data_IF_839882264768
#
_entry.id   IF_839882264768
#
_cell.length_a   1.000
_cell.length_b   1.000
_cell.length_c   1.000
_cell.angle_alpha   90.00
_cell.angle_beta   90.00
_cell.angle_gamma   90.00
#
_symmetry.space_group_name_H-M   'P 1'
#
loop_
_entity.id
_entity.type
_entity.pdbx_description
1 polymer ?
#
# COMPACT_ATOMS: atom_id res chain seq x y z
N UNK A 1 -2.59 31.11 20.31
CA UNK A 1 -2.31 32.24 20.45
C UNK A 1 -3.82 33.11 20.14
N UNK A 2 -4.68 33.02 19.07
CA UNK A 2 -5.80 32.91 18.63
C UNK A 2 -6.90 32.94 19.76
N UNK A 3 -7.37 31.19 20.33
CA UNK A 3 -7.83 30.96 21.19
C UNK A 3 -7.71 31.68 22.18
N UNK A 4 -6.69 32.04 23.07
CA UNK A 4 -6.48 32.25 24.17
C UNK A 4 -7.51 33.90 23.98
N UNK A 5 -7.10 34.45 22.92
CA UNK A 5 -7.53 36.06 23.04
C UNK A 5 -8.78 35.54 22.99
N UNK A 6 -9.52 35.04 22.28
CA UNK A 6 -10.60 34.90 22.17
C UNK A 6 -11.23 34.33 23.70
N UNK A 7 -11.13 33.29 24.16
CA UNK A 7 -11.57 32.66 25.64
C UNK A 7 -11.47 33.82 26.20
N UNK A 8 -10.04 35.17 26.73
CA UNK A 8 -10.24 36.34 27.27
C UNK A 8 -11.11 37.08 26.46
N UNK A 9 -11.25 37.41 25.53
CA UNK A 9 -12.83 38.34 25.22
C UNK A 9 -14.22 37.52 25.43
N UNK A 10 -14.25 36.30 25.60
CA UNK A 10 -15.68 35.59 26.48
C UNK A 10 -15.82 36.15 27.49
N UNK A 11 -14.75 36.21 28.44
CA UNK A 11 -14.75 36.15 30.03
C UNK A 11 -15.54 37.99 30.20
N UNK A 12 -14.85 39.24 29.33
CA UNK A 12 -15.11 40.04 29.29
C UNK A 12 -16.63 40.70 28.51
N UNK A 13 -16.91 39.49 27.84
CA UNK A 13 -18.34 40.09 27.45
C UNK A 13 -20.00 39.79 27.34
N UNK A 14 -20.51 40.43 27.84
CA UNK A 14 -21.87 40.68 28.52
C UNK A 14 -22.78 38.84 28.69
N UNK A 15 -23.45 38.62 29.54
CA UNK A 15 -24.04 36.52 29.23
C UNK A 15 -25.02 37.03 28.25
N UNK A 16 -25.38 38.00 27.52
CA UNK A 16 -26.03 37.78 26.25
C UNK A 16 -25.58 37.59 24.64
N UNK A 17 -24.25 37.72 25.21
CA UNK A 17 -23.35 37.37 23.77
C UNK A 17 -23.14 35.97 24.16
N UNK A 18 -23.17 35.06 22.80
CA UNK A 18 -23.15 33.45 22.93
C UNK A 18 -21.67 33.90 21.63
N UNK A 19 -20.24 33.90 21.82
CA UNK A 19 -19.26 33.87 20.74
C UNK A 19 -19.12 32.41 20.85
N UNK A 20 -19.81 31.79 19.67
CA UNK A 20 -18.99 30.57 18.94
C UNK A 20 -18.16 30.29 18.40
N UNK A 21 -17.00 29.51 18.36
CA UNK A 21 -15.38 29.80 17.93
C UNK A 21 -15.66 28.11 16.91
N UNK A 22 -16.91 27.78 16.62
CA UNK A 22 -16.95 26.38 15.97
C UNK A 22 -17.72 26.21 14.82
N UNK A 23 -17.79 27.00 14.00
CA UNK A 23 -18.61 27.59 12.74
C UNK A 23 -17.50 26.92 11.97
N UNK A 24 -16.41 27.60 11.36
CA UNK A 24 -15.35 26.59 10.46
C UNK A 24 -13.94 26.41 11.20
N UNK A 25 -13.83 25.48 11.68
CA UNK A 25 -12.44 25.12 11.67
C UNK A 25 -11.33 24.80 10.80
N UNK A 26 -10.44 25.14 9.92
CA UNK A 26 -9.80 24.55 8.78
C UNK A 26 -8.60 23.16 9.71
N UNK A 27 -8.03 23.26 10.69
CA UNK A 27 -7.92 22.31 11.55
C UNK A 27 -8.58 21.40 11.45
N UNK A 28 -9.76 21.01 12.11
CA UNK A 28 -11.05 20.37 12.26
C UNK A 28 -10.76 19.14 10.54
N UNK A 29 -11.11 20.29 9.63
CA UNK A 29 -10.82 19.69 8.31
C UNK A 29 -9.57 18.85 7.99
N UNK A 30 -8.51 19.22 8.48
CA UNK A 30 -7.26 18.56 8.38
C UNK A 30 -6.89 17.17 9.20
N UNK A 31 -7.66 17.59 10.41
CA UNK A 31 -7.76 16.29 11.72
C UNK A 31 -8.30 15.02 11.10
N UNK A 32 -9.66 15.31 10.59
CA UNK A 32 -10.89 14.65 10.08
C UNK A 32 -10.12 13.75 9.00
N UNK A 33 -9.20 14.63 8.05
CA UNK A 33 -8.64 13.58 7.08
C UNK A 33 -7.69 13.16 7.32
N UNK A 34 -6.65 13.57 8.09
CA UNK A 34 -5.60 12.25 8.87
C UNK A 34 -6.16 11.44 9.85
N UNK A 35 -7.06 11.57 10.20
CA UNK A 35 -7.62 10.59 11.07
C UNK A 35 -8.63 9.23 10.02
N UNK A 36 -9.15 9.73 8.82
CA UNK A 36 -9.92 9.14 8.22
C UNK A 36 -9.15 8.72 7.54
N UNK A 37 -7.41 8.59 7.04
CA UNK A 37 -6.43 8.00 6.36
C UNK A 37 -6.12 7.15 7.13
N UNK A 38 -5.63 7.49 8.41
CA UNK A 38 -5.60 6.68 9.70
C UNK A 38 -5.98 5.28 9.44
N UNK A 39 -7.51 5.69 9.63
CA UNK A 39 -8.32 4.78 9.89
C UNK A 39 -8.57 3.67 8.50
N UNK A 40 -8.26 4.12 7.50
CA UNK A 40 -8.06 3.29 6.50
C UNK A 40 -7.03 2.64 6.20
N UNK A 41 -5.27 2.93 6.60
CA UNK A 41 -4.66 2.04 6.45
C UNK A 41 -4.61 1.47 7.65
N UNK A 42 -5.56 1.34 8.83
CA UNK A 42 -5.75 0.29 9.49
C UNK A 42 -6.18 -0.77 9.51
N UNK A 43 -6.98 -0.42 8.99
CA UNK A 43 -8.05 -1.28 7.63
C UNK A 43 -7.77 -2.01 7.01
N UNK A 44 -7.25 -1.50 5.68
CA UNK A 44 -6.61 -2.37 5.10
C UNK A 44 -5.09 -3.17 5.51
N UNK A 45 -4.38 -2.91 6.76
CA UNK A 45 -3.90 -3.41 7.68
C UNK A 45 -4.19 -4.74 7.86
N UNK A 46 -5.42 -4.42 8.05
CA UNK A 46 -6.07 -6.12 8.99
C UNK A 46 -6.48 -6.83 7.80
N UNK A 47 -7.23 -6.25 6.53
CA UNK A 47 -7.07 -6.79 5.58
C UNK A 47 -6.00 -7.81 4.74
N UNK A 48 -5.08 -7.46 5.01
CA UNK A 48 -3.48 -7.61 4.60
C UNK A 48 -3.44 -8.79 5.12
N UNK A 49 -3.35 -8.38 6.62
CA UNK A 49 -2.74 -9.82 7.22
C UNK A 49 -4.12 -10.84 7.36
N UNK A 50 -5.15 -10.91 6.96
CA UNK A 50 -6.39 -11.58 6.97
C UNK A 50 -5.75 -12.62 5.78
N UNK A 51 -5.73 -12.09 4.65
CA UNK A 51 -5.07 -12.49 3.10
C UNK A 51 -3.83 -13.16 3.37
N UNK A 52 -2.93 -12.47 4.16
CA UNK A 52 -1.78 -13.24 4.39
C UNK A 52 -1.73 -14.64 5.02
N UNK A 53 -2.46 -14.70 5.79
CA UNK A 53 -2.41 -16.07 6.86
C UNK A 53 -3.72 -17.17 6.02
N UNK A 54 -4.17 -16.27 5.03
CA UNK A 54 -5.57 -17.33 4.27
C UNK A 54 -4.34 -17.85 3.31
N UNK A 55 -3.38 -17.30 2.69
CA UNK A 55 -2.77 -17.78 1.29
C UNK A 55 -1.17 -18.34 1.85
N UNK A 56 -0.40 -17.97 2.98
CA UNK A 56 0.83 -18.51 3.44
C UNK A 56 0.75 -19.82 4.22
N UNK A 57 -1.03 -19.94 4.93
CA UNK A 57 -0.66 -20.92 5.64
C UNK A 57 -0.28 -21.46 6.75
N UNK A 58 0.89 -20.62 7.14
CA UNK A 58 1.70 -20.65 7.98
C UNK A 58 1.83 -19.41 9.01
N UNK A 59 2.15 -19.21 10.04
CA UNK A 59 2.04 -18.35 11.52
C UNK A 59 3.61 -17.71 11.01
N UNK A 60 4.64 -18.24 10.91
CA UNK A 60 5.55 -17.79 10.64
C UNK A 60 6.34 -17.27 9.57
N UNK A 61 6.00 -17.72 8.06
CA UNK A 61 5.92 -16.96 7.14
C UNK A 61 4.69 -15.24 7.11
N UNK A 62 3.88 -15.36 7.53
CA UNK A 62 3.23 -14.46 7.91
C UNK A 62 3.56 -13.19 8.34
N UNK A 63 4.24 -13.86 9.76
CA UNK A 63 5.22 -12.76 10.97
C UNK A 63 5.85 -11.90 10.06
N UNK A 64 7.03 -12.83 9.14
CA UNK A 64 8.06 -12.32 8.74
C UNK A 64 7.14 -11.01 7.16
N UNK A 65 6.48 -11.28 6.70
CA UNK A 65 5.83 -10.29 5.80
C UNK A 65 5.38 -8.98 6.68
N UNK A 66 4.45 -9.47 7.77
CA UNK A 66 3.69 -8.13 8.83
C UNK A 66 4.94 -7.77 9.20
N UNK A 67 5.88 -7.84 9.83
CA UNK A 67 7.22 -7.40 10.16
C UNK A 67 8.22 -6.59 8.99
N UNK A 68 7.77 -7.01 8.34
CA UNK A 68 8.96 -6.20 6.88
C UNK A 68 7.87 -4.79 6.56
N UNK A 69 6.63 -5.01 6.86
CA UNK A 69 5.64 -3.32 6.12
C UNK A 69 5.67 -2.66 7.16
N UNK A 70 5.65 -2.57 8.46
CA UNK A 70 5.96 -1.14 9.45
C UNK A 70 7.22 -0.94 9.15
N UNK A 71 7.92 -1.94 8.94
CA UNK A 71 9.89 -0.98 8.99
C UNK A 71 9.61 -0.36 7.88
N UNK A 72 9.35 -1.38 6.78
CA UNK A 72 9.43 -0.54 5.53
C UNK A 72 9.07 1.20 5.59
N UNK A 73 7.71 1.39 5.83
CA UNK A 73 7.09 2.62 6.56
C UNK A 73 7.45 3.33 7.33
N UNK A 74 8.58 3.12 8.27
CA UNK A 74 9.43 3.81 9.17
C UNK A 74 10.41 4.26 8.42
N UNK A 75 11.18 3.39 7.96
CA UNK A 75 11.87 3.40 6.61
C UNK A 75 11.64 4.90 5.57
N UNK A 76 10.73 4.63 4.79
CA UNK A 76 9.93 5.72 4.67
C UNK A 76 9.52 7.52 5.15
N UNK A 77 9.46 7.02 6.18
CA UNK A 77 8.69 8.59 7.41
C UNK A 77 10.38 8.81 7.29
N UNK A 78 11.43 8.44 7.65
CA UNK A 78 12.79 8.67 8.06
C UNK A 78 13.01 9.43 6.76
N UNK A 79 13.17 8.50 5.29
CA UNK A 79 13.92 8.86 4.45
C UNK A 79 13.06 10.76 4.01
N UNK A 80 11.64 10.60 4.35
CA UNK A 80 10.52 11.86 3.89
C UNK A 80 11.39 13.17 5.35
N UNK A 81 11.63 12.74 6.34
CA UNK A 81 12.20 13.80 6.99
C UNK A 81 13.15 13.89 7.00
N UNK A 82 14.39 14.01 6.74
CA UNK A 82 15.42 13.81 5.99
C UNK A 82 15.75 14.35 5.03
N UNK A 83 14.57 14.47 4.14
CA UNK A 83 14.65 14.90 2.46
C UNK A 83 13.66 16.75 3.32
N UNK A 84 13.68 16.96 4.33
CA UNK A 84 12.77 18.01 5.34
C UNK A 84 11.52 18.23 4.44
N UNK A 85 10.52 16.92 4.34
CA UNK A 85 9.24 16.82 3.54
C UNK A 85 8.65 16.62 4.78
N UNK A 86 7.46 17.89 4.54
CA UNK A 86 6.17 17.34 5.66
C UNK A 86 5.33 16.28 5.54
N UNK A 87 5.25 15.78 6.63
CA UNK A 87 3.68 14.27 6.76
C UNK A 87 2.57 15.46 6.29
N UNK A 88 1.86 15.64 4.91
CA UNK A 88 0.62 15.84 5.01
C UNK A 88 -0.39 14.88 4.64
N UNK A 89 -1.89 15.17 4.12
CA UNK A 89 -2.50 14.59 3.92
C UNK A 89 -2.06 13.83 2.60
N UNK A 90 -1.67 14.33 1.26
CA UNK A 90 -1.21 13.52 0.24
C UNK A 90 0.15 12.69 0.73
N UNK A 91 0.92 13.23 1.21
CA UNK A 91 2.44 12.24 1.20
C UNK A 91 1.55 11.05 2.55
N UNK A 92 0.68 11.03 3.35
CA UNK A 92 0.06 9.73 3.74
C UNK A 92 -0.94 9.10 2.79
N UNK A 93 -1.83 9.42 1.82
CA UNK A 93 -2.16 9.25 0.67
C UNK A 93 -0.98 8.35 -0.18
N UNK A 94 0.16 8.47 -0.37
CA UNK A 94 1.10 7.83 -1.60
C UNK A 94 1.53 6.71 -0.89
N UNK A 95 1.88 7.02 1.02
CA UNK A 95 2.15 5.74 1.44
C UNK A 95 1.09 4.69 1.74
N UNK A 96 0.09 4.84 1.99
CA UNK A 96 -1.12 4.19 1.50
C UNK A 96 -1.14 3.56 0.48
N UNK A 97 -1.04 4.19 -0.89
CA UNK A 97 -1.26 3.47 -1.99
C UNK A 97 -0.06 2.59 -2.20
N UNK A 98 1.17 2.85 -1.64
CA UNK A 98 2.59 1.78 -1.55
C UNK A 98 2.35 0.75 -0.54
N UNK A 99 1.82 0.52 0.29
CA UNK A 99 1.23 -0.62 0.89
C UNK A 99 0.38 -1.89 0.41
N UNK A 100 0.06 -1.53 -0.53
CA UNK A 100 -0.33 -2.41 -1.24
C UNK A 100 1.04 -3.34 -2.58
N UNK A 101 1.83 -2.43 -2.77
CA UNK A 101 2.76 -3.10 -3.91
C UNK A 101 4.20 -3.26 -2.88
N UNK A 102 4.42 -3.26 -1.22
CA UNK A 102 4.85 -3.82 -0.36
C UNK A 102 4.54 -4.46 0.39
N UNK A 103 3.40 -5.33 0.26
CA UNK A 103 2.84 -6.17 0.40
C UNK A 103 3.41 -7.58 -0.52
N UNK A 104 3.15 -7.12 -1.35
CA UNK A 104 3.66 -8.01 -2.76
C UNK A 104 5.10 -8.74 -2.84
N UNK A 105 6.04 -7.42 -3.07
CA UNK A 105 7.35 -7.48 -2.83
C UNK A 105 8.01 -8.68 -1.28
N UNK A 106 7.34 -8.23 -0.47
CA UNK A 106 7.46 -9.35 0.89
C UNK A 106 6.31 -10.53 0.66
N UNK A 107 5.68 -10.96 -0.06
CA UNK A 107 4.99 -12.25 0.04
C UNK A 107 5.93 -12.68 -1.35
N UNK A 108 6.07 -12.19 -2.41
CA UNK A 108 6.74 -12.81 -2.87
C UNK A 108 7.96 -13.40 -2.58
N UNK A 109 8.76 -12.86 -2.08
CA UNK A 109 10.27 -13.25 -1.91
C UNK A 109 9.89 -14.70 -0.45
N UNK A 110 8.94 -14.40 0.40
CA UNK A 110 8.85 -15.16 1.66
C UNK A 110 8.42 -16.73 1.22
N UNK A 111 7.43 -16.11 -0.14
CA UNK A 111 6.93 -17.77 -0.45
C UNK A 111 7.80 -18.38 -1.53
N UNK A 112 8.76 -17.60 -2.39
CA UNK A 112 9.69 -18.20 -2.71
C UNK A 112 11.03 -18.95 -2.05
N UNK A 113 11.30 -18.53 -1.14
CA UNK A 113 12.10 -19.13 -0.29
C UNK A 113 11.52 -20.19 0.23
N UNK A 114 10.00 -19.69 1.14
CA UNK A 114 9.43 -20.86 1.77
C UNK A 114 9.91 -22.25 0.28
N UNK A 115 9.05 -22.22 -0.81
CA UNK A 115 9.12 -22.87 -1.75
C UNK A 115 10.25 -23.63 -1.83
N UNK A 116 11.64 -23.18 -2.04
CA UNK A 116 13.04 -23.36 -2.31
C UNK A 116 13.07 -24.60 -0.53
N UNK A 117 12.95 -23.79 0.30
CA UNK A 117 13.05 -24.68 1.53
C UNK A 117 12.64 -25.81 1.38
N UNK A 118 11.49 -26.27 1.05
CA UNK A 118 10.78 -27.35 1.03
C UNK A 118 11.16 -27.87 0.04
N UNK A 119 11.44 -27.68 -1.00
CA UNK A 119 11.55 -28.44 -2.23
C UNK A 119 13.10 -29.35 -1.44
N UNK A 120 14.00 -28.00 -0.83
CA UNK A 120 15.38 -28.66 -0.24
C UNK A 120 15.32 -29.90 0.91
N UNK A 121 14.48 -29.87 1.48
CA UNK A 121 13.95 -30.92 2.56
C UNK A 121 13.29 -32.33 2.70
N UNK A 122 13.21 -32.48 0.83
CA UNK A 122 12.57 -33.54 0.13
C UNK A 122 13.19 -34.04 -0.78
N UNK A 123 14.84 -33.07 -0.76
CA UNK A 123 15.61 -34.25 -1.02
C UNK A 123 16.79 -34.72 0.36
N UNK A 124 17.49 -36.59 -0.84
CA UNK A 124 18.09 -36.84 0.15
C UNK A 124 19.49 -36.08 1.04
N UNK A 125 19.52 -36.69 2.67
CA UNK A 125 20.66 -35.85 3.04
C UNK A 125 21.95 -35.23 3.18
N UNK A 126 22.24 -36.26 1.50
CA UNK A 126 23.36 -36.06 1.03
C UNK A 126 23.74 -34.87 -0.11
N UNK A 127 22.35 -34.58 -0.67
CA UNK A 127 22.42 -33.59 -1.70
C UNK A 127 21.68 -32.25 -0.84
N UNK A 128 20.98 -32.21 0.12
CA UNK A 128 20.43 -30.77 1.01
C UNK A 128 21.73 -29.63 0.95
N UNK A 129 21.22 -28.90 0.20
CA UNK A 129 21.81 -27.77 0.76
C UNK A 129 22.19 -27.03 2.18
N UNK A 130 22.73 -26.18 2.23
CA UNK A 130 22.77 -25.21 3.82
C UNK A 130 21.37 -24.43 3.59
N UNK A 131 20.81 -24.09 4.91
CA UNK A 131 20.30 -22.97 4.80
C UNK A 131 19.78 -21.87 4.28
N UNK A 132 21.27 -21.48 5.10
CA UNK A 132 21.35 -20.28 4.55
C UNK A 132 22.13 -20.26 2.41
N UNK A 133 22.42 -20.90 1.97
CA UNK A 133 22.75 -21.13 0.32
C UNK A 133 21.25 -21.45 -0.15
N UNK A 134 20.18 -21.82 0.51
CA UNK A 134 19.05 -22.66 -0.31
C UNK A 134 17.96 -21.20 -0.12
N UNK A 135 18.09 -20.21 1.06
CA UNK A 135 17.64 -18.95 0.91
C UNK A 135 18.63 -18.11 0.16
N UNK A 136 19.78 -17.98 -0.09
CA UNK A 136 20.27 -17.04 -0.80
C UNK A 136 19.78 -17.39 -2.59
N UNK A 137 19.92 -18.03 -2.54
CA UNK A 137 19.61 -18.87 -4.31
C UNK A 137 17.81 -18.54 -4.33
N UNK A 138 17.24 -18.74 -2.98
CA UNK A 138 15.63 -18.50 -4.01
C UNK A 138 15.58 -17.03 -3.27
N UNK A 139 16.12 -15.94 -2.50
CA UNK A 139 16.43 -14.53 -2.94
C UNK A 139 16.84 -14.11 -3.93
N UNK A 140 17.80 -14.36 -4.44
CA UNK A 140 18.82 -13.84 -5.91
C UNK A 140 17.76 -14.37 -6.79
N UNK A 141 16.69 -15.43 -7.06
CA UNK A 141 16.39 -15.57 -7.95
C UNK A 141 14.88 -14.71 -8.32
N UNK A 142 14.46 -14.22 -7.45
CA UNK A 142 13.03 -13.02 -6.91
C UNK A 142 13.49 -11.50 -7.03
N UNK A 143 14.90 -11.18 -6.72
CA UNK A 143 15.39 -9.86 -6.75
C UNK A 143 15.43 -8.61 -8.03
N UNK A 144 15.96 -9.73 -9.49
CA UNK A 144 15.40 -9.02 -10.69
C UNK A 144 14.42 -8.61 -10.88
N UNK A 145 13.34 -9.88 -11.22
CA UNK A 145 12.23 -9.41 -11.13
C UNK A 145 11.67 -8.18 -9.71
N UNK A 146 11.71 -8.11 -8.77
CA UNK A 146 11.44 -7.31 -7.50
C UNK A 146 12.33 -5.54 -8.08
N UNK A 147 13.37 -5.77 -8.50
CA UNK A 147 14.01 -4.47 -8.98
C UNK A 147 13.20 -3.87 -10.04
N UNK A 148 12.92 -4.67 -11.36
CA UNK A 148 12.56 -4.11 -12.40
C UNK A 148 10.79 -4.00 -12.11
N UNK A 149 10.29 -4.73 -11.56
CA UNK A 149 8.90 -4.04 -11.30
C UNK A 149 8.36 -2.60 -10.65
N UNK A 150 9.52 -2.50 -9.45
CA UNK A 150 9.82 -1.45 -8.97
C UNK A 150 10.21 0.02 -9.88
N UNK A 151 11.00 -0.47 -10.48
CA UNK A 151 11.85 1.04 -11.48
C UNK A 151 10.08 1.11 -12.77
N UNK A 152 9.89 0.04 -13.04
CA UNK A 152 8.80 0.16 -13.92
C UNK A 152 7.45 0.93 -13.52
N UNK A 153 6.95 0.68 -11.75
CA UNK A 153 6.20 1.46 -11.52
C UNK A 153 6.85 2.68 -10.91
N UNK A 154 7.78 3.06 -10.68
CA UNK A 154 8.29 4.17 -10.22
C UNK A 154 8.07 4.99 -11.95
N UNK A 155 8.51 4.61 -13.04
CA UNK A 155 8.72 5.16 -14.44
C UNK A 155 7.03 5.95 -14.53
N UNK A 156 6.11 5.30 -14.55
CA UNK A 156 4.77 5.05 -14.74
C UNK A 156 4.28 6.97 -13.62
N UNK A 157 5.09 6.82 -12.49
CA UNK A 157 4.52 8.41 -11.71
C UNK A 157 5.80 9.22 -12.26
N UNK A 158 6.73 8.95 -12.73
CA UNK A 158 7.15 10.66 -13.61
C UNK A 158 6.40 11.39 -14.09
N UNK A 159 5.73 11.23 -14.95
CA UNK A 159 4.55 12.04 -15.44
C UNK A 159 4.01 13.03 -14.22
N UNK A 160 3.43 12.37 -13.39
CA UNK A 160 3.31 13.39 -12.22
C UNK A 160 3.95 14.32 -11.69
N UNK A 161 5.56 14.86 -12.16
CA UNK A 161 6.32 15.55 -11.67
C UNK A 161 6.42 16.93 -13.02
N UNK A 162 6.37 16.70 -14.10
CA UNK A 162 5.50 17.79 -15.00
C UNK A 162 4.00 18.26 -15.01
N UNK A 163 3.42 17.46 -14.07
CA UNK A 163 2.42 18.62 -14.11
C UNK A 163 2.24 19.90 -12.93
N UNK A 164 2.12 20.85 -13.57
CA UNK A 164 2.15 22.47 -13.07
C UNK A 164 0.67 23.21 -12.29
N UNK A 165 0.84 24.10 -12.15
CA UNK A 165 -0.51 24.75 -10.80
C UNK A 165 -0.61 24.08 -9.88
N UNK A 166 -1.59 23.92 -9.42
CA UNK A 166 -2.61 23.74 -8.07
C UNK A 166 -2.46 22.05 -8.21
N UNK A 167 -2.34 21.27 -9.41
CA UNK A 167 -2.11 20.14 -9.69
C UNK A 167 -1.06 19.63 -9.50
N UNK A 168 -0.06 20.08 -9.64
CA UNK A 168 1.41 19.88 -9.73
C UNK A 168 1.41 19.63 -7.78
N UNK A 169 1.11 20.75 -6.98
CA UNK A 169 1.48 21.11 -5.97
C UNK A 169 0.44 20.10 -4.72
N UNK A 170 -0.77 19.58 -5.18
CA UNK A 170 -1.20 18.36 -4.57
C UNK A 170 -0.55 16.95 -4.62
N UNK A 171 -0.32 16.63 -6.20
CA UNK A 171 -0.04 15.62 -6.25
C UNK A 171 1.96 15.23 -6.58
N UNK A 172 2.53 16.23 -6.42
CA UNK A 172 4.03 15.72 -6.22
C UNK A 172 3.95 15.29 -4.98
N UNK A 173 3.97 15.73 -3.82
CA UNK A 173 4.21 15.35 -2.80
C UNK A 173 3.78 13.54 -2.70
N UNK A 174 2.88 13.46 -2.74
CA UNK A 174 2.13 12.10 -3.26
C UNK A 174 2.71 10.85 -3.83
N UNK A 175 2.98 11.87 -4.99
CA UNK A 175 4.82 10.56 -5.92
C UNK A 175 5.74 10.63 -5.08
N UNK A 176 6.10 11.26 -4.59
CA UNK A 176 7.30 11.18 -3.72
C UNK A 176 7.85 10.53 -2.61
N UNK A 177 6.22 10.35 -1.77
CA UNK A 177 6.43 9.49 -0.71
C UNK A 177 5.94 8.10 -1.11
N UNK A 178 5.32 7.98 -2.42
CA UNK A 178 5.07 6.70 -2.75
C UNK A 178 6.52 6.01 -3.65
N UNK A 179 6.78 6.74 -3.93
CA UNK A 179 8.38 6.16 -4.94
C UNK A 179 9.37 6.13 -3.61
N UNK A 180 9.57 6.58 -2.53
CA UNK A 180 10.54 6.65 -1.65
C UNK A 180 9.92 5.49 -0.59
N UNK A 181 8.41 5.37 -0.77
CA UNK A 181 8.02 4.25 0.38
C UNK A 181 8.04 2.88 -0.68
N UNK A 182 8.17 2.42 -1.86
CA UNK A 182 8.66 1.38 -3.01
C UNK A 182 10.34 1.28 -3.21
N UNK A 183 11.23 2.44 -2.97
CA UNK A 183 12.77 1.75 -2.65
C UNK A 183 12.81 1.43 -1.24
N UNK A 184 12.40 1.98 -0.49
CA UNK A 184 11.93 1.69 1.31
C UNK A 184 11.70 -0.22 1.30
N UNK A 185 10.87 -0.30 1.04
CA UNK A 185 10.49 -1.74 0.45
C UNK A 185 11.26 -2.41 0.08
N UNK A 186 11.64 -2.08 -1.05
CA UNK A 186 12.99 -2.91 -1.84
C UNK A 186 13.97 -3.28 -1.18
N UNK A 187 14.44 -2.05 -0.51
CA UNK A 187 15.66 -2.50 0.29
C UNK A 187 15.39 -3.16 1.29
N UNK A 188 14.30 -3.41 2.22
CA UNK A 188 13.72 -4.23 3.38
C UNK A 188 13.79 -5.26 2.75
N UNK A 189 12.87 -5.66 1.71
CA UNK A 189 12.60 -7.20 1.04
C UNK A 189 14.10 -7.83 0.74
N UNK A 190 14.94 -7.16 0.30
CA UNK A 190 16.52 -7.64 -0.31
C UNK A 190 17.10 -8.15 1.06
N UNK A 191 17.10 -7.26 1.95
CA UNK A 191 17.94 -7.13 3.40
C UNK A 191 17.33 -8.36 4.26
N UNK A 192 15.99 -7.71 4.48
CA UNK A 192 15.82 -8.08 6.28
C UNK A 192 15.03 -9.11 5.72
N UNK A 193 14.03 -9.49 4.52
CA UNK A 193 13.14 -10.72 4.71
C UNK A 193 14.04 -12.05 4.21
N UNK A 194 15.33 -12.18 3.69
CA UNK A 194 16.40 -13.23 3.41
C UNK A 194 16.50 -13.34 4.71
N UNK A 195 17.07 -12.71 5.72
CA UNK A 195 17.55 -12.67 6.82
C UNK A 195 16.48 -13.26 7.90
N UNK A 196 15.05 -12.58 8.12
CA UNK A 196 14.50 -13.50 8.56
C UNK A 196 13.89 -14.76 8.34
N UNK A 197 13.50 -14.93 7.05
CA UNK A 197 13.48 -16.13 6.66
C UNK A 197 14.36 -16.78 6.71
N UNK A 198 15.65 -16.66 6.89
CA UNK A 198 16.77 -17.97 7.54
C UNK A 198 16.02 -17.91 9.22
N UNK A 199 16.29 -17.34 9.36
CA UNK A 199 15.86 -17.57 11.06
C UNK A 199 14.74 -18.14 11.24
N UNK A 200 13.93 -17.66 11.04
CA UNK A 200 12.40 -18.23 11.34
C UNK A 200 12.32 -19.36 10.46
N UNK A 201 12.52 -19.79 9.65
CA UNK A 201 12.08 -20.84 8.96
C UNK A 201 13.00 -21.65 8.89
N UNK A 202 14.30 -21.20 9.26
CA UNK A 202 15.22 -22.61 8.98
C UNK A 202 15.32 -23.75 9.97
N UNK A 203 14.83 -23.48 11.53
CA UNK A 203 14.64 -24.55 12.09
C UNK A 203 13.51 -26.19 11.72
N UNK A 204 12.56 -25.49 11.01
CA UNK A 204 11.67 -26.28 10.83
C UNK A 204 11.90 -27.24 9.56
N UNK A 205 13.04 -26.18 8.76
CA UNK A 205 13.61 -27.09 7.36
C UNK A 205 14.53 -28.28 7.60
N UNK A 206 15.12 -27.85 8.75
CA UNK A 206 16.10 -29.12 9.34
C UNK A 206 14.93 -30.59 9.68
N UNK A 207 14.06 -30.33 10.62
CA UNK A 207 13.49 -30.96 10.96
C UNK A 207 12.56 -32.41 9.37
N UNK A 208 12.44 -31.04 8.56
CA UNK A 208 11.34 -32.07 7.45
C UNK A 208 10.03 -31.40 7.78
N UNK A 209 9.61 -30.97 8.98
CA UNK A 209 8.41 -30.72 9.45
C UNK A 209 7.46 -29.09 8.83
N UNK A 210 8.32 -29.03 7.75
CA UNK A 210 7.63 -27.48 6.72
C UNK A 210 6.28 -28.11 6.55
N UNK A 211 5.03 -26.89 6.77
CA UNK A 211 3.89 -27.21 6.61
C UNK A 211 3.34 -27.32 4.96
N UNK A 212 2.68 -28.41 4.57
CA UNK A 212 2.24 -28.31 2.91
C UNK A 212 1.46 -26.87 2.87
N UNK A 213 1.24 -27.35 1.41
CA UNK A 213 0.42 -25.83 1.03
C UNK A 213 -0.92 -25.52 1.37
N UNK A 214 -1.65 -24.68 1.52
CA UNK A 214 -2.21 -24.41 2.33
C UNK A 214 -3.96 -25.06 1.44
N UNK A 215 -4.83 -25.42 2.06
CA UNK A 215 -6.36 -25.81 1.18
C UNK A 215 -6.92 -24.43 -0.06
N UNK A 216 -6.58 -23.34 0.60
CA UNK A 216 -7.09 -22.52 -0.31
C UNK A 216 -6.55 -22.28 -1.61
N UNK A 217 -5.03 -22.79 -1.38
CA UNK A 217 -3.84 -22.62 -2.17
C UNK A 217 -4.00 -23.56 -3.62
N UNK A 218 -4.32 -25.11 -2.71
CA UNK A 218 -4.84 -26.01 -3.86
C UNK A 218 -5.28 -25.97 -4.41
N UNK A 219 -6.91 -25.57 -3.95
CA UNK A 219 -8.07 -25.17 -4.56
C UNK A 219 -8.17 -23.95 -5.33
N UNK A 220 -7.42 -22.83 -5.53
CA UNK A 220 -7.47 -22.08 -6.04
C UNK A 220 -6.13 -22.22 -7.36
N UNK A 221 -5.44 -22.59 -6.81
CA UNK A 221 -4.20 -23.47 -8.47
C UNK A 221 -5.36 -25.02 -9.25
N UNK A 222 -6.18 -25.60 -8.65
CA UNK A 222 -7.43 -26.33 -9.46
C UNK A 222 -7.65 -25.61 -10.46
N UNK A 223 -8.29 -24.68 -10.40
CA UNK A 223 -9.59 -24.05 -10.82
C UNK A 223 -8.66 -22.95 -11.67
N UNK A 224 -7.44 -22.38 -11.31
CA UNK A 224 -6.66 -22.06 -12.33
C UNK A 224 -6.08 -23.01 -13.30
N UNK A 225 -5.65 -24.24 -12.89
CA UNK A 225 -5.35 -24.79 -14.14
C UNK A 225 -6.19 -24.83 -14.94
N UNK A 226 -7.69 -25.43 -15.08
CA UNK A 226 -8.41 -25.56 -15.64
C UNK A 226 -8.64 -24.38 -16.77
N UNK A 227 -8.94 -22.67 -15.67
CA UNK A 227 -9.06 -21.92 -16.72
C UNK A 227 -8.12 -21.48 -17.42
N UNK A 228 -6.81 -21.88 -17.32
CA UNK A 228 -5.46 -21.80 -18.26
C UNK A 228 -5.47 -22.71 -19.27
N UNK A 229 -5.66 -23.76 -19.22
CA UNK A 229 -5.65 -24.80 -19.99
C UNK A 229 -7.10 -24.22 -21.23
N UNK A 230 -7.87 -24.02 -20.63
CA UNK A 230 -9.42 -23.72 -21.61
C UNK A 230 -9.01 -22.21 -22.12
N UNK A 231 -8.17 -21.55 -21.43
CA UNK A 231 -7.74 -20.00 -22.46
C UNK A 231 -6.31 -20.15 -23.48
N UNK A 232 -5.66 -20.89 -23.23
CA UNK A 232 -4.79 -21.74 -23.97
C UNK A 232 -5.19 -22.16 -25.39
N UNK A 233 -6.32 -23.04 -25.10
CA UNK A 233 -6.75 -23.64 -26.26
C UNK A 233 -7.48 -22.78 -26.81
N UNK A 234 -8.42 -21.57 -26.39
CA UNK A 234 -9.60 -20.80 -26.89
C UNK A 234 -8.45 -19.44 -27.20
N UNK A 235 -7.30 -19.34 -27.42
CA UNK A 235 -6.43 -18.15 -27.33
C UNK A 235 -6.72 -17.10 -28.05
N UNK A 236 -7.81 -17.25 -29.72
CA UNK A 236 -7.99 -16.21 -30.27
C UNK A 236 -9.05 -15.73 -29.77
N UNK A 237 -10.17 -16.66 -28.79
CA UNK A 237 -11.45 -16.10 -28.55
C UNK A 237 -10.85 -14.96 -27.31
N UNK A 238 -10.09 -15.76 -26.63
CA UNK A 238 -9.26 -14.95 -25.47
C UNK A 238 -8.87 -13.50 -25.97
N UNK A 239 -7.98 -13.09 -26.87
CA UNK A 239 -7.15 -12.20 -28.18
C UNK A 239 -8.61 -11.14 -28.49
N UNK A 240 -9.46 -11.82 -29.04
CA UNK A 240 -10.76 -11.16 -29.13
C UNK A 240 -11.59 -10.73 -28.68
N UNK A 241 -11.73 -11.30 -26.98
CA UNK A 241 -12.79 -10.59 -26.28
C UNK A 241 -11.97 -9.58 -25.51
N UNK A 242 -10.26 -9.56 -25.30
CA UNK A 242 -9.47 -8.59 -24.71
C UNK A 242 -9.37 -7.64 -25.52
N UNK A 243 -9.48 -7.58 -26.78
CA UNK A 243 -8.96 -5.81 -27.51
C UNK A 243 -10.78 -5.78 -27.84
N UNK A 244 -11.58 -6.16 -27.89
CA UNK A 244 -13.38 -5.62 -27.77
C UNK A 244 -13.67 -5.28 -26.32
N UNK A 245 -13.19 -5.39 -25.23
CA UNK A 245 -13.20 -4.60 -24.22
C UNK A 245 -12.63 -3.68 -23.97
N UNK A 246 -11.16 -3.79 -24.44
CA UNK A 246 -10.11 -2.60 -24.59
C UNK A 246 -10.75 -1.65 -25.57
N UNK A 247 -11.08 -1.71 -26.39
CA UNK A 247 -12.53 -0.81 -27.54
C UNK A 247 -13.31 0.01 -26.95
N UNK A 248 -14.11 -1.00 -25.80
CA UNK A 248 -14.92 -0.69 -25.43
C UNK A 248 -14.42 0.56 -23.99
N UNK A 249 -13.59 0.38 -23.47
CA UNK A 249 -13.41 0.85 -22.51
C UNK A 249 -12.75 1.96 -23.11
N UNK A 250 -12.13 2.42 -23.97
CA UNK A 250 -11.21 3.21 -24.23
C UNK A 250 -12.96 4.22 -25.11
N UNK A 251 -14.02 3.57 -25.60
CA UNK A 251 -15.21 4.88 -25.95
C UNK A 251 -15.35 4.71 -25.11
N UNK A 252 -15.61 4.62 -23.49
CA UNK A 252 -16.47 4.82 -22.81
C UNK A 252 -15.30 5.81 -21.75
N UNK A 253 -14.11 6.24 -22.00
CA UNK A 253 -13.04 6.82 -21.84
C UNK A 253 -13.67 8.42 -22.39
N UNK A 254 -13.66 8.23 -23.76
CA UNK A 254 -14.00 9.56 -24.27
C UNK A 254 -15.60 9.87 -23.61
N UNK A 255 -16.54 9.19 -22.83
CA UNK A 255 -17.93 9.50 -22.66
C UNK A 255 -17.74 10.29 -21.27
N UNK A 256 -16.52 9.34 -20.52
CA UNK A 256 -16.55 10.27 -19.68
C UNK A 256 -16.62 11.72 -19.16
N UNK A 257 -16.74 12.09 -18.01
CA UNK A 257 -17.49 13.71 -17.69
C UNK A 257 -15.37 13.70 -17.21
N UNK A 258 -15.01 15.01 -16.94
CA UNK A 258 -13.54 15.45 -16.91
C UNK A 258 -13.92 16.81 -15.69
N UNK A 259 -13.34 16.27 -14.18
CA UNK A 259 -13.34 16.31 -13.74
C UNK A 259 -11.92 16.62 -12.43
N UNK A 260 -11.24 17.43 -12.04
CA UNK A 260 -10.23 17.34 -12.00
C UNK A 260 -10.35 16.90 -10.10
N UNK A 261 -10.95 17.42 -9.32
CA UNK A 261 -11.61 17.62 -7.88
C UNK A 261 -12.76 16.42 -7.85
N UNK A 262 -12.83 15.74 -6.96
CA UNK A 262 -14.09 14.91 -6.35
C UNK A 262 -14.65 16.04 -5.44
N UNK A 263 -16.18 15.80 -5.83
CA UNK A 263 -17.20 16.84 -5.12
C UNK A 263 -16.61 16.47 -3.52
N UNK A 264 -16.44 17.42 -2.50
CA UNK A 264 -16.16 17.74 -1.68
C UNK A 264 -17.20 17.59 -1.01
N UNK A 265 -17.78 16.78 0.19
CA UNK A 265 -19.02 16.41 1.09
C UNK A 265 -18.22 17.18 2.29
N UNK A 266 -17.89 18.56 2.65
CA UNK A 266 -17.79 18.54 3.95
C UNK A 266 -18.85 18.34 5.05
N UNK A 267 -20.11 17.84 5.07
CA UNK A 267 -21.24 17.42 5.97
C UNK A 267 -21.10 18.88 6.49
N UNK A 268 -20.96 20.26 6.04
CA UNK A 268 -21.13 21.07 6.40
C UNK A 268 -21.85 22.04 5.51
N UNK A 269 -22.98 23.40 5.58
CA UNK A 269 -23.67 24.03 4.67
C UNK A 269 -23.25 25.07 5.60
N UNK A 270 -22.89 25.87 5.08
CA UNK A 270 -22.54 27.60 5.40
C UNK A 270 -23.83 28.50 4.48
N UNK A 271 -24.64 28.79 4.99
CA UNK A 271 -25.39 30.12 4.72
C UNK A 271 -24.88 31.15 5.22
N UNK A 272 -24.41 32.17 4.05
CA UNK A 272 -24.31 33.75 4.56
C UNK A 272 -26.01 34.53 4.57
N UNK A 273 -26.32 34.91 5.67
CA UNK A 273 -27.15 35.89 5.42
C UNK A 273 -26.71 37.24 5.13
N UNK A 274 -27.27 38.03 4.27
CA UNK A 274 -26.15 39.36 5.08
C UNK A 274 -28.29 40.24 4.66
N UNK A 275 -28.42 41.19 6.11
CA UNK A 275 -29.40 41.56 5.88
C UNK A 275 -29.08 43.33 4.54
N UNK A 276 -30.02 43.84 5.11
CA UNK A 276 -29.83 45.70 4.47
C UNK A 276 -29.57 46.09 6.22
N UNK A 277 -28.32 47.13 6.10
CA UNK A 277 -28.52 47.66 7.15
C UNK A 277 -29.63 48.98 7.96
N UNK A 278 -30.23 48.61 8.76
CA UNK A 278 -31.00 48.83 8.95
C UNK A 278 -32.36 48.15 9.36
N UNK A 279 -32.83 47.68 9.68
CA UNK A 279 -33.89 46.58 9.64
C UNK A 279 -33.60 45.57 10.61
#
# INVERSE_FOLDING_TARGET
KLENAINDLKKNLPTDIKVSTDIFRQAHFIESSINNVKDSLFEGAIFVIVILFLFLGNARTTIISLVTLPLSLVVTIIVLHFMGLSINTMSLGGMAIAIGSLVDDAIVDVENVWKHLRLNSLLPKEKRLTIRECVYKASKEVRMPILNSTLIIVASFVPLFFLSDMEGRMLIPLGIAFIISLFASTLVALTLTPVLCSYLLGGKAKDGSLPQETAISKYLKKYYKISLEWALEHKRMVIGSTVIMFIIALGCFFTLGRSFLPPFNEGSFTINISSLPGI
#
